data_IF_632667772800
#
_entry.id   IF_632667772800
#
_cell.length_a   1.000
_cell.length_b   1.000
_cell.length_c   1.000
_cell.angle_alpha   90.00
_cell.angle_beta   90.00
_cell.angle_gamma   90.00
#
_symmetry.space_group_name_H-M   'P 1'
#
loop_
_entity.id
_entity.type
_entity.pdbx_description
1 polymer ?
#
# COMPACT_ATOMS: atom_id res chain seq x y z
N UNK A 1 6.39 0.65 -7.26
CA UNK A 1 6.71 -0.58 -6.61
C UNK A 1 8.44 -0.83 -6.65
N UNK A 2 8.65 -1.48 -8.15
CA UNK A 2 10.13 -1.92 -8.27
C UNK A 2 11.00 -0.82 -7.80
N UNK A 3 10.92 0.51 -8.20
CA UNK A 3 11.66 1.61 -8.16
C UNK A 3 11.93 1.66 -6.27
N UNK A 4 11.39 0.90 -5.63
CA UNK A 4 11.54 1.10 -4.19
C UNK A 4 11.99 -0.31 -3.73
N UNK A 5 11.29 -1.46 -3.91
CA UNK A 5 11.62 -2.14 -3.28
C UNK A 5 12.02 -3.27 -4.27
N UNK A 6 13.21 -4.16 -4.00
CA UNK A 6 14.02 -4.65 -5.01
C UNK A 6 13.37 -5.98 -5.59
N UNK A 7 12.66 -6.98 -4.65
CA UNK A 7 11.38 -7.97 -4.80
C UNK A 7 10.73 -7.81 -5.40
N UNK A 8 10.02 -6.43 -5.96
CA UNK A 8 8.77 -6.05 -6.80
C UNK A 8 9.24 -5.75 -8.30
N UNK A 9 8.44 -6.56 -9.23
CA UNK A 9 9.20 -5.89 -11.11
C UNK A 9 7.93 -5.21 -11.36
N UNK A 10 6.61 -4.53 -10.29
CA UNK A 10 5.79 -4.11 -10.71
C UNK A 10 5.97 -2.62 -10.94
N UNK A 11 5.11 -2.04 -11.74
CA UNK A 11 5.44 -0.61 -12.04
C UNK A 11 4.74 0.42 -11.34
N UNK A 12 3.43 -0.25 -10.76
CA UNK A 12 2.26 0.21 -9.71
C UNK A 12 3.18 1.50 -8.94
N UNK A 13 2.85 2.50 -8.43
CA UNK A 13 2.90 3.16 -7.36
C UNK A 13 3.31 2.70 -6.19
N UNK A 14 3.94 2.94 -5.37
CA UNK A 14 3.39 2.28 -3.66
C UNK A 14 2.20 2.89 -3.16
N UNK A 15 2.03 3.52 -3.32
CA UNK A 15 0.83 4.06 -2.74
C UNK A 15 -1.07 2.91 -3.29
N UNK A 16 -0.79 3.27 -4.66
CA UNK A 16 -1.78 2.45 -5.39
C UNK A 16 -1.52 0.82 -5.01
N UNK A 17 -0.26 0.49 -4.76
CA UNK A 17 -0.64 -0.91 -4.00
C UNK A 17 -1.13 -1.27 -2.89
N UNK A 18 -1.24 -0.27 -2.17
CA UNK A 18 -1.66 -0.11 -1.03
C UNK A 18 -2.75 0.12 -0.56
N UNK A 19 -3.34 0.74 -1.97
CA UNK A 19 -4.58 1.05 -2.01
C UNK A 19 -5.65 -0.16 -2.49
N UNK A 20 -5.02 -1.31 -3.40
CA UNK A 20 -5.53 -2.47 -3.89
C UNK A 20 -5.78 -3.24 -2.99
N UNK A 21 -4.66 -3.52 -1.77
CA UNK A 21 -4.02 -3.81 -0.75
C UNK A 21 -5.74 -3.97 -0.17
N UNK A 22 -6.69 -2.40 0.47
CA UNK A 22 -7.45 -2.46 1.42
C UNK A 22 -8.53 -2.53 0.31
N UNK A 23 -8.71 -1.94 -0.83
CA UNK A 23 -9.94 -2.56 -1.74
C UNK A 23 -9.68 -4.03 -1.49
N UNK A 24 -9.16 -4.77 -2.05
CA UNK A 24 -9.62 -6.58 -1.58
C UNK A 24 -10.09 -6.77 -0.15
N UNK A 25 -9.19 -5.97 0.76
CA UNK A 25 -9.50 -6.26 2.01
C UNK A 25 -11.24 -5.93 2.87
N UNK A 26 -11.22 -4.73 1.84
CA UNK A 26 -12.52 -4.11 2.34
C UNK A 26 -14.07 -4.27 1.19
N UNK A 27 -13.75 -5.42 0.41
CA UNK A 27 -14.48 -6.19 -0.65
C UNK A 27 -14.91 -4.53 -1.34
N UNK A 28 -13.66 -3.99 -1.79
CA UNK A 28 -13.98 -3.26 -2.75
C UNK A 28 -14.90 -2.01 -2.39
N UNK A 29 -14.99 -1.63 -0.98
CA UNK A 29 -16.01 -0.17 -0.74
C UNK A 29 -14.86 0.78 -0.58
N UNK A 30 -14.77 1.54 -1.50
CA UNK A 30 -13.86 3.05 -1.63
C UNK A 30 -13.86 4.01 -0.23
N UNK A 31 -15.04 4.21 0.59
CA UNK A 31 -14.97 4.75 1.29
C UNK A 31 -14.26 4.55 2.48
N UNK A 32 -14.60 2.97 3.03
CA UNK A 32 -13.50 2.52 4.23
C UNK A 32 -12.29 2.69 3.53
N UNK A 33 -11.85 2.17 1.99
CA UNK A 33 -10.54 2.27 1.31
C UNK A 33 -9.54 3.38 1.70
N UNK A 34 -10.75 4.37 1.45
CA UNK A 34 -10.17 5.60 1.93
C UNK A 34 -10.09 5.70 3.15
N UNK A 35 -10.54 5.90 4.11
CA UNK A 35 -10.06 5.31 5.62
C UNK A 35 -9.29 5.54 6.12
N UNK A 36 -9.15 3.98 5.25
CA UNK A 36 -7.96 3.55 5.64
C UNK A 36 -6.61 3.83 5.16
N UNK A 37 -6.48 4.30 4.00
CA UNK A 37 -5.55 5.30 3.57
C UNK A 37 -5.37 6.27 4.21
N UNK A 38 -6.03 6.98 5.24
CA UNK A 38 -5.43 8.14 6.04
C UNK A 38 -4.49 8.40 6.50
N UNK A 39 -3.84 7.30 7.45
CA UNK A 39 -2.45 7.19 8.01
C UNK A 39 -1.26 7.60 7.18
N UNK A 40 -1.36 6.90 5.79
CA UNK A 40 0.09 6.93 5.02
C UNK A 40 -0.21 8.12 4.52
N UNK A 41 -0.75 8.80 4.35
CA UNK A 41 -0.52 10.71 4.02
C UNK A 41 0.12 11.18 4.84
N UNK A 42 0.78 10.96 5.98
CA UNK A 42 1.28 11.11 7.11
C UNK A 42 2.58 10.35 7.81
N UNK A 43 2.40 9.04 7.53
CA UNK A 43 3.63 8.24 7.83
C UNK A 43 4.84 8.76 7.19
N UNK A 44 5.90 8.04 8.13
CA UNK A 44 7.13 8.25 7.18
C UNK A 44 7.07 7.30 6.35
N UNK A 45 8.16 7.21 4.97
CA UNK A 45 8.54 5.94 4.97
C UNK A 45 9.07 5.15 5.19
N UNK A 46 9.83 5.08 6.12
CA UNK A 46 10.14 3.42 7.38
C UNK A 46 8.70 3.10 7.37
N UNK A 47 7.64 3.61 8.02
CA UNK A 47 6.59 2.92 8.21
C UNK A 47 5.83 2.25 7.11
N UNK A 48 5.77 3.07 5.90
CA UNK A 48 5.10 2.61 4.89
C UNK A 48 5.75 1.40 4.24
N UNK A 49 7.26 1.63 4.44
CA UNK A 49 8.18 0.21 3.86
C UNK A 49 7.77 -0.49 4.61
N UNK A 50 7.81 -0.41 6.17
CA UNK A 50 7.24 -2.25 6.97
C UNK A 50 6.16 -2.31 6.56
N UNK A 51 4.78 -1.47 6.24
CA UNK A 51 3.58 -2.15 6.18
C UNK A 51 3.87 -2.66 4.67
N UNK A 52 4.31 -2.71 3.77
CA UNK A 52 4.13 -2.91 1.73
C UNK A 52 5.49 -4.17 2.64
N UNK A 53 6.32 -4.53 2.91
CA UNK A 53 6.74 -5.59 3.54
C UNK A 53 6.50 -6.88 3.92
N UNK A 54 5.62 -6.36 5.05
CA UNK A 54 4.37 -7.04 6.31
C UNK A 54 3.37 -7.75 5.38
N UNK A 55 2.97 -7.19 4.63
CA UNK A 55 1.39 -7.09 3.75
C UNK A 55 1.15 -7.67 2.28
N UNK A 56 2.49 -7.14 1.45
CA UNK A 56 2.77 -7.21 0.14
C UNK A 56 3.29 -7.48 -0.41
N UNK A 57 4.43 -7.93 0.54
CA UNK A 57 5.88 -8.87 0.24
C UNK A 57 5.34 -10.59 -0.03
N UNK A 58 4.90 -10.73 -1.38
CA UNK A 58 4.81 -12.38 -1.32
C UNK A 58 6.37 -13.25 -1.70
#
# INVERSE_FOLDING_TARGET
MKEVFDWSDSNIPVRDAIWNYFMEKNGKNTLKTEEDMLPFLKDSDDKIEAFVNENLKK
#
